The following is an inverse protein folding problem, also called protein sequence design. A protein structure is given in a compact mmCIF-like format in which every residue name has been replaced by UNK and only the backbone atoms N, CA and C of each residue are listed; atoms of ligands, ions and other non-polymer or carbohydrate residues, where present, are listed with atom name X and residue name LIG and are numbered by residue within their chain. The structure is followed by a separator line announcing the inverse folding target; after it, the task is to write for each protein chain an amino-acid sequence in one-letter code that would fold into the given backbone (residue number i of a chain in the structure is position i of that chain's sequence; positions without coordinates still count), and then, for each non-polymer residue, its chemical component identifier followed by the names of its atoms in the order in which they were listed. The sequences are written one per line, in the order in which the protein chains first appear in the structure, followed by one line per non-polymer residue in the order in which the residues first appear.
data_IF_612050983380
#
_entry.id   IF_612050983380
#
_cell.length_a   1.000
_cell.length_b   1.000
_cell.length_c   1.000
_cell.angle_alpha   90.00
_cell.angle_beta   90.00
_cell.angle_gamma   90.00
#
_symmetry.space_group_name_H-M   'P 1'
#
loop_
_entity.id
_entity.type
_entity.pdbx_description
1 polymer ?
#
# COMPACT_ATOMS: atom_id res chain seq x y z
N UNK A 1 47.26 -14.66 15.86
CA UNK A 1 47.15 -15.34 14.96
C UNK A 1 46.22 -14.63 13.63
N UNK A 2 47.37 -14.31 12.86
CA UNK A 2 46.71 -13.65 11.51
C UNK A 2 46.41 -15.15 10.59
N UNK A 3 45.20 -15.45 10.02
CA UNK A 3 44.95 -16.82 9.27
C UNK A 3 45.65 -15.94 7.67
N UNK A 4 46.52 -17.11 7.67
CA UNK A 4 47.49 -15.97 6.22
C UNK A 4 47.09 -16.47 5.04
N UNK A 5 46.08 -16.95 4.72
CA UNK A 5 45.47 -17.56 3.79
C UNK A 5 44.26 -16.82 3.04
N UNK A 6 43.61 -15.68 3.12
CA UNK A 6 42.88 -15.10 2.24
C UNK A 6 43.49 -14.22 0.82
N UNK A 7 43.74 -15.16 -0.51
CA UNK A 7 43.92 -14.26 -1.86
C UNK A 7 43.00 -12.96 -2.02
N UNK A 8 43.02 -12.23 -0.97
CA UNK A 8 42.01 -10.90 -1.10
C UNK A 8 41.91 -10.46 -2.67
N UNK A 9 43.18 -10.93 -3.49
CA UNK A 9 43.16 -10.10 -4.62
C UNK A 9 42.61 -10.76 -6.05
N UNK A 10 42.24 -12.41 -5.63
CA UNK A 10 42.40 -13.20 -6.64
C UNK A 10 40.88 -14.37 -6.69
N UNK A 11 40.40 -13.94 -5.48
CA UNK A 11 38.53 -14.18 -5.47
C UNK A 11 39.10 -15.97 -4.99
N UNK A 12 40.31 -16.64 -4.93
CA UNK A 12 40.39 -17.70 -4.42
C UNK A 12 40.63 -18.26 -2.96
N UNK A 13 40.26 -19.55 -2.14
CA UNK A 13 40.68 -19.82 -0.97
C UNK A 13 41.62 -21.14 -1.50
N UNK A 14 42.23 -21.73 -0.17
CA UNK A 14 43.43 -22.76 -0.41
C UNK A 14 42.28 -23.89 -0.25
N UNK A 15 42.48 -25.07 -0.84
CA UNK A 15 42.10 -26.77 -1.12
C UNK A 15 43.02 -27.60 -0.53
N UNK A 16 43.96 -27.12 -1.23
CA UNK A 16 45.00 -28.14 -0.34
C UNK A 16 46.08 -27.22 -0.41
N UNK A 17 46.75 -27.07 1.02
CA UNK A 17 48.18 -26.64 0.94
C UNK A 17 49.51 -27.10 0.14
N UNK A 18 50.78 -26.31 0.01
CA UNK A 18 52.12 -26.64 -0.47
C UNK A 18 52.39 -28.15 -0.31
N UNK A 19 53.34 -29.05 -0.43
CA UNK A 19 53.62 -30.16 -0.14
C UNK A 19 54.85 -30.03 -0.88
N UNK A 20 55.75 -31.08 -0.03
CA UNK A 20 57.21 -31.02 -0.87
C UNK A 20 57.38 -31.26 -2.18
N UNK A 21 56.52 -31.94 -2.95
CA UNK A 21 56.42 -32.44 -4.04
C UNK A 21 55.44 -32.04 -4.70
N UNK A 22 54.45 -31.04 -4.25
CA UNK A 22 53.53 -30.54 -5.32
C UNK A 22 53.00 -29.08 -4.90
N UNK A 23 52.38 -28.32 -5.61
CA UNK A 23 52.12 -27.18 -5.84
C UNK A 23 50.93 -26.69 -4.58
N UNK A 24 50.57 -25.74 -3.63
CA UNK A 24 49.31 -25.42 -3.54
C UNK A 24 48.28 -25.90 -4.58
N UNK A 25 46.89 -26.30 -4.15
CA UNK A 25 45.55 -26.25 -4.93
C UNK A 25 44.84 -24.95 -4.31
N UNK A 26 44.65 -24.22 -5.28
CA UNK A 26 43.06 -23.11 -5.14
C UNK A 26 42.18 -23.38 -5.69
N UNK A 27 41.17 -22.94 -4.97
CA UNK A 27 39.62 -22.87 -5.48
C UNK A 27 38.76 -21.90 -5.52
N UNK A 28 37.32 -21.33 -6.02
CA UNK A 28 37.01 -19.65 -6.21
C UNK A 28 36.62 -20.08 -4.53
N UNK A 29 36.39 -18.89 -4.14
CA UNK A 29 35.87 -18.47 -2.68
C UNK A 29 34.45 -18.30 -2.97
N UNK A 30 33.61 -18.34 -1.98
CA UNK A 30 32.09 -18.29 -1.98
C UNK A 30 31.51 -16.96 -3.06
N UNK A 31 30.68 -17.23 -3.66
CA UNK A 31 30.38 -15.78 -4.50
C UNK A 31 30.95 -15.64 -5.71
N UNK A 32 32.35 -16.66 -5.75
CA UNK A 32 33.23 -16.91 -7.47
C UNK A 32 32.90 -17.43 -7.75
N UNK A 33 33.26 -17.79 -9.11
CA UNK A 33 33.68 -18.47 -10.22
C UNK A 33 34.77 -18.55 -10.76
N UNK A 34 35.44 -20.13 -11.31
CA UNK A 34 36.39 -19.89 -12.15
C UNK A 34 36.84 -19.28 -13.30
N UNK A 35 37.69 -18.25 -13.55
CA UNK A 35 37.66 -17.34 -14.73
C UNK A 35 39.39 -18.38 -15.59
N UNK A 36 40.49 -18.76 -14.33
CA UNK A 36 41.15 -19.88 -15.23
C UNK A 36 41.53 -21.04 -14.59
N UNK A 37 41.19 -22.21 -15.38
CA UNK A 37 41.13 -23.60 -14.88
C UNK A 37 42.50 -23.64 -15.12
N UNK A 38 43.37 -24.94 -13.68
CA UNK A 38 44.33 -25.88 -14.47
C UNK A 38 43.69 -27.04 -14.02
N UNK A 39 44.96 -27.94 -13.68
CA UNK A 39 44.72 -29.55 -13.81
C UNK A 39 44.01 -29.52 -12.75
N UNK A 40 44.19 -29.32 -11.69
CA UNK A 40 43.79 -29.78 -10.56
C UNK A 40 42.97 -28.82 -9.67
N UNK A 41 42.62 -27.16 -10.44
CA UNK A 41 42.30 -25.99 -9.63
C UNK A 41 41.48 -24.75 -10.16
N UNK A 42 41.79 -23.74 -9.51
CA UNK A 42 41.86 -22.71 -10.03
C UNK A 42 42.95 -21.44 -9.65
N UNK A 43 43.51 -21.21 -11.31
CA UNK A 43 44.56 -19.76 -10.95
C UNK A 43 44.05 -18.79 -10.80
N UNK A 44 42.69 -18.21 -11.49
CA UNK A 44 42.14 -16.49 -11.41
C UNK A 44 40.45 -16.93 -11.29
N UNK A 45 39.79 -16.65 -10.18
CA UNK A 45 38.77 -16.75 -10.22
C UNK A 45 37.69 -15.23 -9.93
N UNK A 46 36.40 -14.96 -10.78
CA UNK A 46 35.96 -13.57 -10.80
C UNK A 46 34.95 -13.69 -10.15
N UNK A 47 33.92 -12.36 -9.24
CA UNK A 47 32.94 -12.44 -8.15
C UNK A 47 31.51 -12.81 -9.24
N UNK A 48 30.82 -13.38 -8.42
CA UNK A 48 29.49 -14.01 -9.47
C UNK A 48 28.61 -12.69 -9.80
N UNK A 49 28.40 -12.45 -10.97
CA UNK A 49 27.88 -10.86 -11.34
C UNK A 49 26.09 -10.95 -10.36
N UNK A 50 25.89 -9.96 -10.44
CA UNK A 50 24.78 -9.46 -9.88
C UNK A 50 23.35 -9.13 -11.10
N UNK A 51 22.37 -9.96 -10.85
CA UNK A 51 21.43 -8.90 -11.56
C UNK A 51 20.54 -8.12 -11.35
N UNK A 52 20.60 -7.22 -12.33
CA UNK A 52 19.95 -5.85 -12.56
C UNK A 52 18.57 -6.38 -12.07
N UNK A 53 18.01 -4.98 -11.85
CA UNK A 53 16.80 -4.41 -11.13
C UNK A 53 15.79 -4.38 -12.94
N UNK A 54 15.05 -5.21 -12.40
CA UNK A 54 14.14 -5.87 -13.55
C UNK A 54 14.87 -7.40 -13.83
N UNK A 55 15.37 -7.97 -13.55
CA UNK A 55 16.18 -9.34 -13.77
C UNK A 55 15.83 -10.14 -12.40
N UNK A 56 15.86 -11.67 -12.93
CA UNK A 56 15.67 -12.41 -11.59
C UNK A 56 17.17 -13.14 -12.16
N UNK A 57 17.64 -13.79 -10.99
CA UNK A 57 18.27 -15.08 -10.98
C UNK A 57 17.88 -16.17 -11.73
N UNK A 58 17.66 -16.42 -12.93
CA UNK A 58 17.80 -17.68 -13.94
C UNK A 58 18.71 -18.92 -13.79
N UNK A 59 19.72 -19.08 -12.91
CA UNK A 59 20.70 -19.85 -12.98
C UNK A 59 21.59 -19.58 -11.66
N UNK A 60 21.71 -19.80 -11.01
CA UNK A 60 22.79 -19.70 -9.82
C UNK A 60 24.15 -19.81 -9.88
N UNK A 61 25.07 -19.17 -10.12
CA UNK A 61 26.65 -19.11 -9.61
C UNK A 61 27.20 -20.32 -9.02
N UNK A 62 27.98 -21.05 -9.49
CA UNK A 62 28.80 -22.12 -9.19
C UNK A 62 30.00 -21.70 -9.20
N UNK A 63 31.02 -22.67 -8.61
CA UNK A 63 32.34 -22.07 -8.62
C UNK A 63 33.04 -22.28 -9.99
N UNK A 64 32.15 -22.64 -10.98
CA UNK A 64 32.87 -22.83 -12.69
C UNK A 64 32.15 -22.40 -13.43
N UNK A 65 30.80 -21.61 -13.11
CA UNK A 65 29.86 -21.05 -13.69
C UNK A 65 29.47 -19.50 -13.23
N UNK A 66 29.19 -18.34 -13.65
CA UNK A 66 28.92 -16.53 -13.23
C UNK A 66 27.19 -17.22 -13.21
N UNK A 67 26.73 -16.80 -11.97
CA UNK A 67 25.64 -16.28 -12.34
C UNK A 67 24.87 -15.97 -13.72
N UNK A 68 23.81 -16.47 -14.01
CA UNK A 68 23.15 -16.37 -14.85
C UNK A 68 21.79 -15.60 -14.61
N UNK A 69 21.27 -14.18 -15.47
CA UNK A 69 20.10 -13.27 -14.90
C UNK A 69 18.54 -13.43 -16.26
N UNK A 70 17.67 -13.29 -16.41
CA UNK A 70 16.68 -12.88 -17.08
C UNK A 70 15.93 -12.30 -16.68
N UNK A 71 15.28 -11.54 -17.93
CA UNK A 71 14.35 -10.53 -17.89
C UNK A 71 12.39 -10.84 -16.91
N UNK A 72 12.55 -9.92 -16.11
CA UNK A 72 11.23 -10.21 -15.33
C UNK A 72 9.72 -9.85 -17.17
N UNK A 73 8.56 -10.69 -17.30
CA UNK A 73 7.39 -10.40 -18.04
C UNK A 73 6.62 -9.43 -17.61
N UNK A 74 6.16 -8.59 -18.44
CA UNK A 74 4.72 -7.34 -17.88
C UNK A 74 4.14 -8.27 -16.62
N UNK A 75 3.56 -7.20 -15.95
CA UNK A 75 3.16 -7.75 -14.78
C UNK A 75 3.59 -8.25 -13.58
N UNK A 76 5.01 -8.33 -13.93
CA UNK A 76 6.03 -8.98 -12.24
C UNK A 76 7.08 -8.04 -12.10
N UNK A 77 7.82 -8.18 -11.27
CA UNK A 77 9.20 -7.16 -11.02
C UNK A 77 10.21 -8.18 -10.66
N UNK A 78 11.36 -7.35 -10.32
CA UNK A 78 11.69 -8.14 -9.29
C UNK A 78 13.40 -6.82 -8.89
N UNK A 79 14.05 -6.97 -7.86
CA UNK A 79 15.21 -6.04 -7.28
C UNK A 79 16.45 -6.65 -7.76
N UNK A 80 16.19 -7.99 -8.38
CA UNK A 80 17.91 -8.00 -9.01
C UNK A 80 18.32 -9.70 -7.90
N UNK A 81 17.95 -9.41 -7.08
CA UNK A 81 18.12 -10.87 -5.84
C UNK A 81 17.10 -11.95 -5.74
N UNK A 82 16.13 -11.67 -6.42
CA UNK A 82 15.27 -13.12 -6.38
C UNK A 82 15.36 -14.42 -7.22
N UNK A 83 15.29 -14.98 -7.37
CA UNK A 83 14.90 -16.48 -8.10
C UNK A 83 14.36 -16.31 -8.86
N UNK A 84 13.21 -15.34 -8.97
CA UNK A 84 12.12 -15.25 -9.86
C UNK A 84 11.30 -13.82 -9.90
N UNK A 85 10.91 -13.27 -10.60
CA UNK A 85 9.97 -12.54 -10.42
C UNK A 85 8.70 -12.61 -9.49
N UNK A 86 8.72 -11.93 -8.87
CA UNK A 86 7.20 -11.41 -8.03
C UNK A 86 5.97 -10.81 -9.17
N UNK A 87 5.07 -11.54 -9.07
CA UNK A 87 3.62 -10.76 -10.01
C UNK A 87 3.35 -9.21 -9.20
N UNK A 88 2.99 -8.04 -9.77
CA UNK A 88 2.58 -7.19 -9.24
C UNK A 88 1.52 -6.97 -8.41
N UNK A 89 1.27 -6.34 -7.16
CA UNK A 89 0.52 -6.26 -6.50
C UNK A 89 -1.02 -5.35 -7.46
N UNK A 90 -2.30 -6.35 -7.33
CA UNK A 90 -3.28 -5.88 -7.61
C UNK A 90 -4.30 -5.20 -6.92
N UNK A 91 -4.28 -3.63 -6.87
CA UNK A 91 -4.57 -2.99 -6.07
C UNK A 91 -5.96 -2.90 -5.87
N UNK A 92 -6.67 -3.09 -7.03
CA UNK A 92 -8.40 -3.34 -7.34
C UNK A 92 -8.97 -4.21 -5.65
N UNK A 93 -7.67 -5.51 -6.06
CA UNK A 93 -8.46 -6.47 -4.88
C UNK A 93 -8.19 -6.09 -4.12
N UNK A 94 -7.61 -5.23 -3.31
CA UNK A 94 -7.21 -4.58 -2.37
C UNK A 94 -8.29 -3.76 -1.55
N UNK A 95 -9.54 -3.42 -2.55
CA UNK A 95 -10.17 -2.08 -2.39
C UNK A 95 -9.33 -1.17 -2.20
N UNK A 96 -7.77 -1.01 -2.61
CA UNK A 96 -6.93 0.49 -2.85
C UNK A 96 -7.29 0.77 -4.05
N UNK A 97 -6.73 2.26 -4.33
CA UNK A 97 -6.62 2.69 -5.60
C UNK A 97 -4.78 2.69 -6.13
N UNK A 98 -4.84 2.37 -7.90
CA UNK A 98 -3.56 2.67 -7.97
C UNK A 98 -2.67 4.23 -8.01
N UNK A 99 -1.66 4.03 -7.67
CA UNK A 99 -0.96 5.30 -7.45
C UNK A 99 -0.15 5.51 -8.24
N UNK A 100 0.78 4.22 -8.91
CA UNK A 100 1.51 4.36 -9.41
C UNK A 100 2.01 2.90 -10.16
N UNK A 101 1.77 2.97 -11.54
CA UNK A 101 1.83 1.96 -11.93
C UNK A 101 3.16 0.80 -11.26
N UNK A 102 3.14 -0.08 -11.26
CA UNK A 102 4.56 -1.02 -11.42
C UNK A 102 5.29 -0.90 -12.75
N UNK A 103 6.85 -1.80 -12.50
CA UNK A 103 7.75 -1.63 -13.70
C UNK A 103 8.18 -2.99 -13.37
N UNK A 104 9.17 -3.66 -14.51
CA UNK A 104 9.92 -4.93 -14.10
C UNK A 104 11.03 -4.87 -12.84
N UNK A 105 11.22 -3.87 -12.19
CA UNK A 105 12.03 -3.56 -11.28
C UNK A 105 11.07 -3.46 -10.08
N UNK A 106 9.98 -2.77 -10.01
CA UNK A 106 9.31 -2.08 -8.93
C UNK A 106 8.20 -2.66 -8.77
N UNK A 107 7.19 -2.71 -7.72
CA UNK A 107 6.15 -3.33 -7.42
C UNK A 107 5.02 -2.02 -7.40
N UNK A 108 3.65 -1.86 -7.94
CA UNK A 108 2.83 -1.31 -8.03
C UNK A 108 2.97 -0.63 -6.41
N UNK A 109 2.86 0.65 -6.83
CA UNK A 109 2.10 1.57 -5.33
C UNK A 109 0.83 1.73 -5.15
N UNK A 110 0.02 0.94 -4.55
CA UNK A 110 -1.48 1.44 -3.71
C UNK A 110 -1.70 2.79 -3.05
N UNK A 111 -2.60 3.21 -3.17
CA UNK A 111 -2.91 4.51 -1.98
C UNK A 111 -4.76 4.21 -1.65
N UNK A 112 -5.09 4.76 -0.49
CA UNK A 112 -6.98 4.93 -0.14
C UNK A 112 -7.66 5.75 -1.42
N UNK A 113 -8.41 4.86 -1.32
CA UNK A 113 -9.56 6.15 -1.99
C UNK A 113 -10.26 7.33 -1.45
N UNK A 114 -9.46 8.43 -1.67
CA UNK A 114 -10.17 9.82 -1.09
C UNK A 114 -11.14 9.89 -1.37
N UNK A 115 -12.27 9.55 -1.21
CA UNK A 115 -13.73 10.08 -1.03
C UNK A 115 -14.42 10.94 -1.15
N UNK A 116 -13.94 11.82 -1.86
CA UNK A 116 -14.81 13.17 -1.85
C UNK A 116 -16.36 13.12 -1.40
N UNK A 117 -17.03 11.93 -2.02
CA UNK A 117 -18.61 11.90 -1.31
C UNK A 117 -18.79 12.12 -0.14
N UNK A 118 -17.62 12.34 0.87
CA UNK A 118 -18.08 12.46 2.52
C UNK A 118 -18.36 13.78 2.81
N UNK A 119 -17.55 14.95 2.15
CA UNK A 119 -17.46 16.00 2.06
C UNK A 119 -18.72 16.39 1.10
N UNK A 120 -19.09 15.84 0.17
CA UNK A 120 -19.97 16.39 -0.76
C UNK A 120 -21.64 15.60 0.29
N UNK A 121 -21.66 14.56 0.81
CA UNK A 121 -22.87 14.39 1.54
C UNK A 121 -22.63 15.27 2.53
N UNK A 122 -22.00 15.46 2.93
CA UNK A 122 -22.00 16.58 4.33
C UNK A 122 -22.51 17.89 3.93
N UNK A 123 -22.30 18.19 2.74
CA UNK A 123 -22.28 19.67 2.12
C UNK A 123 -24.21 19.71 1.49
N UNK A 124 -24.27 18.77 0.84
CA UNK A 124 -25.80 18.49 0.88
C UNK A 124 -26.63 18.20 1.77
N UNK A 125 -26.51 17.39 2.99
CA UNK A 125 -27.16 17.57 4.05
C UNK A 125 -26.81 19.45 5.03
N UNK A 126 -26.09 19.91 5.01
CA UNK A 126 -25.58 20.70 5.79
C UNK A 126 -26.53 22.04 4.67
N UNK A 127 -26.85 21.58 3.16
CA UNK A 127 -27.57 22.84 2.40
C UNK A 127 -29.30 22.63 2.92
N UNK A 128 -29.39 21.26 3.12
CA UNK A 128 -30.82 20.92 2.95
C UNK A 128 -31.73 21.13 4.50
N UNK A 129 -30.44 21.13 5.18
CA UNK A 129 -30.93 22.13 6.36
C UNK A 129 -31.15 23.23 6.88
N UNK A 130 -30.16 24.05 6.20
CA UNK A 130 -30.12 25.15 6.04
C UNK A 130 -31.41 26.05 5.41
N UNK A 131 -31.69 25.77 3.92
CA UNK A 131 -32.88 25.36 2.98
C UNK A 131 -34.45 25.44 3.96
N UNK A 132 -34.37 24.33 4.77
CA UNK A 132 -35.59 24.02 5.99
C UNK A 132 -35.77 25.20 6.66
N UNK A 133 -35.00 25.52 7.33
CA UNK A 133 -34.88 26.63 8.45
C UNK A 133 -34.65 27.75 7.32
N UNK A 134 -34.43 28.39 6.53
CA UNK A 134 -34.31 29.10 5.82
C UNK A 134 -35.47 30.00 5.00
N UNK A 135 -36.01 28.80 4.90
CA UNK A 135 -37.26 28.84 3.75
C UNK A 135 -38.23 28.41 5.09
N UNK A 136 -38.59 28.21 6.48
CA UNK A 136 -39.31 28.15 7.12
C UNK A 136 -39.30 29.49 7.65
N UNK A 137 -38.25 30.39 8.06
CA UNK A 137 -38.19 31.78 8.47
C UNK A 137 -38.93 32.76 7.39
N UNK A 138 -38.71 32.39 6.47
CA UNK A 138 -39.27 33.52 5.17
C UNK A 138 -40.48 32.96 5.22
N UNK A 139 -41.30 31.83 5.17
CA UNK A 139 -42.17 31.58 5.57
C UNK A 139 -43.74 32.57 6.43
N UNK A 140 -42.35 31.93 7.56
CA UNK A 140 -42.93 32.72 8.66
C UNK A 140 -43.22 34.14 8.50
N UNK A 141 -42.20 34.39 8.28
CA UNK A 141 -41.82 36.30 7.91
C UNK A 141 -43.02 36.74 6.96
N UNK A 142 -43.08 36.16 6.03
CA UNK A 142 -44.11 36.29 5.11
C UNK A 142 -45.50 36.28 5.34
N UNK A 143 -45.53 35.15 6.15
CA UNK A 143 -47.12 34.87 6.73
C UNK A 143 -47.37 35.89 7.77
N UNK A 144 -46.42 36.40 8.60
CA UNK A 144 -46.41 37.42 9.47
C UNK A 144 -46.82 39.14 8.70
N UNK A 145 -46.51 38.68 7.14
CA UNK A 145 -46.72 40.38 6.95
C UNK A 145 -47.73 40.22 5.79
N UNK A 146 -48.63 39.30 5.80
CA UNK A 146 -49.42 38.90 5.00
C UNK A 146 -50.63 38.93 6.07
N UNK A 147 -51.00 39.08 6.94
CA UNK A 147 -51.63 39.58 7.93
C UNK A 147 -52.80 41.33 7.78
N UNK A 148 -53.05 41.81 7.11
CA UNK A 148 -53.69 42.96 7.24
C UNK A 148 -54.50 43.42 8.56
N UNK A 149 -53.66 44.21 8.60
CA UNK A 149 -54.23 45.04 10.16
C UNK A 149 -56.00 45.33 10.35
N UNK A 150 -56.66 44.43 10.40
CA UNK A 150 -58.02 44.45 11.38
C UNK A 150 -57.81 44.58 13.14
N UNK A 151 -57.94 46.03 13.02
CA UNK A 151 -58.80 45.99 14.13
C UNK A 151 -59.79 45.88 14.45
N UNK A 152 -60.77 45.19 15.87
CA UNK A 152 -61.57 45.40 16.21
C UNK A 152 -61.67 44.48 17.79
N UNK A 153 -61.61 45.57 18.97
CA UNK A 153 -61.70 45.34 19.95
C UNK A 153 -62.42 44.37 20.71
N UNK A 154 -62.23 44.15 21.88
CA UNK A 154 -62.88 43.51 23.38
C UNK A 154 -62.25 42.62 23.91
N UNK A 155 -61.83 42.27 24.65
CA UNK A 155 -61.62 42.21 26.32
C UNK A 155 -61.81 40.50 26.23
N UNK A 156 -61.01 40.80 27.80
CA UNK A 156 -61.20 39.39 28.48
C UNK A 156 -60.30 38.14 28.28
N UNK A 157 -58.69 37.90 28.80
CA UNK A 157 -58.99 38.43 30.37
C UNK A 157 -58.38 36.67 30.91
N UNK A 158 -57.48 37.36 31.63
CA UNK A 158 -57.14 36.13 32.68
C UNK A 158 -55.43 35.25 32.60
N UNK A 159 -55.15 35.18 33.85
CA UNK A 159 -53.53 34.85 34.20
C UNK A 159 -53.22 33.62 34.77
N UNK A 160 -51.72 33.46 34.93
CA UNK A 160 -51.58 32.28 35.65
C UNK A 160 -50.79 31.30 34.37
N UNK A 161 -49.37 30.87 34.96
CA UNK A 161 -48.52 30.18 35.49
C UNK A 161 -48.04 28.94 35.82
N UNK A 162 -47.04 28.68 35.34
CA UNK A 162 -46.27 27.32 36.18
C UNK A 162 -46.63 25.79 35.58
N UNK A 163 -45.57 24.93 35.82
CA UNK A 163 -45.46 23.93 36.29
C UNK A 163 -44.92 23.20 34.92
N UNK A 164 -43.66 22.37 34.86
CA UNK A 164 -43.19 21.02 34.18
C UNK A 164 -44.14 20.23 34.43
N UNK A 165 -44.73 18.93 34.00
CA UNK A 165 -44.41 18.19 34.16
C UNK A 165 -43.89 16.96 32.14
N UNK A 166 -43.31 15.89 32.53
CA UNK A 166 -42.68 15.01 31.61
C UNK A 166 -44.23 13.99 31.83
N UNK A 167 -44.72 12.76 31.48
CA UNK A 167 -44.65 11.27 31.20
C UNK A 167 -44.69 10.71 29.79
N UNK A 168 -43.96 9.66 29.61
CA UNK A 168 -44.06 8.97 28.75
C UNK A 168 -44.62 7.61 29.09
N UNK A 169 -45.38 7.12 28.04
CA UNK A 169 -45.67 5.93 28.05
C UNK A 169 -46.54 5.23 26.51
N UNK A 170 -45.66 4.55 26.07
CA UNK A 170 -45.99 3.40 25.38
C UNK A 170 -46.91 2.97 24.75
N UNK A 171 -47.52 2.79 23.26
CA UNK A 171 -47.65 1.38 22.31
C UNK A 171 -48.65 0.18 22.99
N UNK A 172 -49.79 -0.31 22.45
CA UNK A 172 -49.36 -1.31 20.83
C UNK A 172 -50.58 -1.14 19.47
N UNK A 173 -50.14 -1.70 18.72
CA UNK A 173 -51.16 -3.19 18.23
C UNK A 173 -51.82 -2.72 16.85
N UNK A 174 -51.19 -2.86 15.57
CA UNK A 174 -51.50 -3.92 14.30
C UNK A 174 -53.19 -3.97 14.16
N UNK A 175 -53.44 -3.62 12.86
CA UNK A 175 -54.39 -4.33 11.99
C UNK A 175 -53.71 -4.64 10.62
N UNK A 176 -53.21 -5.65 10.13
CA UNK A 176 -53.72 -6.26 8.62
C UNK A 176 -54.86 -7.42 8.90
N UNK A 177 -55.74 -7.17 7.70
CA UNK A 177 -55.57 -7.89 6.65
C UNK A 177 -56.23 -7.16 5.40
N UNK A 178 -55.81 -6.99 4.20
CA UNK A 178 -56.31 -8.01 3.12
C UNK A 178 -55.35 -7.96 1.72
#
# INVERSE_FOLDING_TARGET
MWNLYMFTGAGLKEKLGCQLNADTVCEPMEGFYCTDLKSEGCAAAQKHRRCEPGQFISKMGTASNDTKCSECSSGSFSNGTMLSCQPHTECEKENLQLIKAGTSSTDAECGEKSSNTTGIVIGVLFFLVAATIGGGVFLWKYHKNTKPNSSTNQQRGGKAGGAEEEVAFNMPVQETPR
#
